data_IF_164752357933
#
_entry.id   IF_164752357933
#
_cell.length_a   1.000
_cell.length_b   1.000
_cell.length_c   1.000
_cell.angle_alpha   90.00
_cell.angle_beta   90.00
_cell.angle_gamma   90.00
#
_symmetry.space_group_name_H-M   'P 1'
#
loop_
_entity.id
_entity.type
_entity.pdbx_description
1 polymer ?
#
# COMPACT_ATOMS: atom_id res chain seq x y z
N UNK A 1 -12.65 51.13 1.16
CA UNK A 1 -13.47 50.52 0.43
C UNK A 1 -12.42 49.50 -0.22
N UNK A 2 -11.36 49.90 -1.44
CA UNK A 2 -10.55 48.60 -1.39
C UNK A 2 -9.70 47.99 -0.90
N UNK A 3 -9.24 48.81 0.04
CA UNK A 3 -7.91 48.49 1.16
C UNK A 3 -8.57 47.35 1.86
N UNK A 4 -9.47 47.40 2.45
CA UNK A 4 -10.41 46.28 2.99
C UNK A 4 -10.92 45.23 2.57
N UNK A 5 -11.43 45.63 1.07
CA UNK A 5 -11.57 44.07 0.16
C UNK A 5 -9.95 43.43 0.26
N UNK A 6 -8.73 43.84 -0.94
CA UNK A 6 -7.34 43.74 -0.55
C UNK A 6 -7.10 42.81 0.63
N UNK A 7 -7.17 43.17 1.83
CA UNK A 7 -6.95 42.72 3.44
C UNK A 7 -7.48 41.38 3.11
N UNK A 8 -9.10 41.58 3.05
CA UNK A 8 -9.55 40.35 3.04
C UNK A 8 -9.50 39.26 2.19
N UNK A 9 -9.07 39.53 1.13
CA UNK A 9 -8.49 38.91 -0.58
C UNK A 9 -7.61 38.09 -0.11
N UNK A 10 -6.78 38.98 0.61
CA UNK A 10 -5.17 38.56 0.71
C UNK A 10 -4.84 37.49 2.31
N UNK A 11 -5.63 37.72 3.03
CA UNK A 11 -5.87 36.90 4.06
C UNK A 11 -6.29 35.36 3.91
N UNK A 12 -7.40 35.68 3.10
CA UNK A 12 -8.30 34.68 2.48
C UNK A 12 -7.51 33.29 1.91
N UNK A 13 -6.81 34.13 1.01
CA UNK A 13 -5.48 33.85 0.27
C UNK A 13 -4.60 33.05 1.24
N UNK A 14 -4.04 33.58 2.17
CA UNK A 14 -3.38 33.08 2.62
C UNK A 14 -3.77 31.82 3.89
N UNK A 15 -4.83 31.87 4.53
CA UNK A 15 -5.45 30.75 4.98
C UNK A 15 -6.05 29.91 4.14
N UNK A 16 -6.00 29.79 2.97
CA UNK A 16 -6.61 28.82 1.86
C UNK A 16 -5.27 27.71 1.91
N UNK A 17 -4.17 28.79 1.75
CA UNK A 17 -3.15 28.24 1.07
C UNK A 17 -2.69 27.11 2.31
N UNK A 18 -2.22 28.12 3.55
CA UNK A 18 -2.15 27.21 4.67
C UNK A 18 -2.82 26.47 5.01
N UNK A 19 -4.10 26.23 5.18
CA UNK A 19 -4.95 24.79 5.36
C UNK A 19 -4.52 24.03 4.31
N UNK A 20 -4.27 24.28 3.11
CA UNK A 20 -3.82 23.19 1.79
C UNK A 20 -2.89 22.68 2.32
N UNK A 21 -1.97 23.24 2.64
CA UNK A 21 -0.70 22.74 2.88
C UNK A 21 -0.53 21.95 4.10
N UNK A 22 -1.23 22.21 5.11
CA UNK A 22 -1.09 21.62 6.34
C UNK A 22 -2.37 20.25 6.40
N UNK A 23 -3.22 20.19 5.18
CA UNK A 23 -4.15 18.64 5.05
C UNK A 23 -2.94 17.96 4.45
N UNK A 24 -1.99 18.53 3.32
CA UNK A 24 -1.53 17.50 2.87
C UNK A 24 0.01 16.68 3.42
N UNK A 25 0.39 18.15 4.28
CA UNK A 25 1.72 17.35 5.38
C UNK A 25 1.39 16.77 6.32
N UNK A 26 0.21 17.10 6.93
CA UNK A 26 0.15 16.38 8.32
C UNK A 26 -0.27 14.77 8.53
N UNK A 27 -0.64 14.08 6.99
CA UNK A 27 -1.00 12.77 7.13
C UNK A 27 0.53 12.14 7.16
N UNK A 28 1.13 12.93 6.56
CA UNK A 28 2.85 12.54 6.20
C UNK A 28 3.72 12.79 6.72
N UNK A 29 3.76 13.75 8.18
CA UNK A 29 4.69 14.39 9.43
C UNK A 29 5.63 13.33 10.20
N UNK A 30 4.65 12.23 10.46
CA UNK A 30 5.44 10.93 10.82
C UNK A 30 6.54 10.44 9.93
N UNK A 31 6.19 10.06 8.67
CA UNK A 31 6.85 10.36 7.23
C UNK A 31 8.15 10.73 7.75
N UNK A 32 8.08 11.99 7.31
CA UNK A 32 8.99 13.84 7.08
C UNK A 32 10.00 13.27 8.17
N UNK A 33 9.20 13.14 9.39
CA UNK A 33 10.06 13.09 10.63
C UNK A 33 11.21 11.77 10.72
N UNK A 34 10.79 10.52 10.27
CA UNK A 34 11.72 9.40 9.93
C UNK A 34 12.68 9.74 9.27
N UNK A 35 12.35 10.11 7.74
CA UNK A 35 13.38 10.79 7.04
C UNK A 35 14.30 11.26 7.57
N UNK A 36 14.10 12.60 8.39
CA UNK A 36 14.79 13.63 9.04
C UNK A 36 15.87 12.79 9.98
N UNK A 37 15.37 11.94 10.49
CA UNK A 37 15.69 11.61 11.54
C UNK A 37 17.22 10.15 11.21
N UNK A 38 16.91 10.34 9.58
CA UNK A 38 18.21 9.43 8.92
C UNK A 38 17.96 7.94 8.93
N UNK A 39 16.11 7.89 8.68
CA UNK A 39 15.74 6.67 8.58
C UNK A 39 15.36 6.49 6.55
N UNK A 40 16.19 6.16 6.24
CA UNK A 40 15.10 6.12 4.82
C UNK A 40 14.62 4.87 4.65
N UNK A 41 13.34 5.20 4.34
CA UNK A 41 12.27 4.56 3.48
C UNK A 41 12.67 3.35 2.74
N UNK A 42 12.64 2.03 2.57
CA UNK A 42 12.92 0.99 1.63
C UNK A 42 12.07 1.59 0.51
N UNK A 43 12.92 1.67 -0.52
CA UNK A 43 12.21 1.81 -1.70
C UNK A 43 11.03 1.11 -2.06
N UNK A 44 9.65 1.25 -2.64
CA UNK A 44 8.67 0.45 -2.67
C UNK A 44 8.99 -0.33 -3.38
N UNK A 45 9.05 -1.38 -3.31
CA UNK A 45 9.54 -2.73 -4.32
C UNK A 45 8.25 -3.77 -4.75
N UNK A 46 7.57 -3.64 -5.42
CA UNK A 46 6.30 -4.05 -5.43
C UNK A 46 6.49 -5.31 -6.55
N UNK A 47 7.73 -5.03 -7.33
CA UNK A 47 7.89 -6.41 -8.24
C UNK A 47 9.08 -7.06 -7.35
N UNK A 48 9.53 -6.87 -6.53
CA UNK A 48 10.10 -8.09 -5.56
C UNK A 48 9.25 -8.81 -4.80
N UNK A 49 8.27 -8.36 -4.26
CA UNK A 49 7.02 -9.39 -3.59
C UNK A 49 6.46 -9.87 -4.46
N UNK A 50 5.50 -9.29 -5.86
CA UNK A 50 5.25 -10.19 -6.94
C UNK A 50 6.38 -10.99 -7.27
N UNK A 51 7.60 -11.11 -7.18
CA UNK A 51 8.07 -12.35 -8.01
C UNK A 51 8.90 -13.47 -6.90
N UNK A 52 8.40 -12.86 -5.17
CA UNK A 52 8.22 -13.57 -4.39
C UNK A 52 6.83 -14.16 -4.22
N UNK A 53 5.53 -14.04 -4.64
CA UNK A 53 4.75 -14.73 -4.43
C UNK A 53 4.27 -15.29 -5.75
N UNK A 54 4.65 -14.85 -6.84
CA UNK A 54 4.79 -15.91 -8.33
C UNK A 54 5.72 -17.22 -7.80
N UNK A 55 6.64 -16.70 -7.21
CA UNK A 55 7.48 -18.19 -7.04
C UNK A 55 7.04 -19.25 -6.05
N UNK A 56 6.23 -18.40 -4.87
CA UNK A 56 5.20 -19.36 -4.21
C UNK A 56 4.13 -19.81 -4.46
N UNK A 57 3.26 -19.50 -5.50
CA UNK A 57 1.96 -20.35 -6.13
C UNK A 57 2.50 -21.02 -7.08
N UNK A 58 4.08 -20.87 -7.71
CA UNK A 58 4.20 -22.08 -8.99
C UNK A 58 4.94 -22.73 -8.01
N UNK A 59 5.66 -23.01 -6.71
CA UNK A 59 5.57 -23.94 -5.87
C UNK A 59 4.81 -24.96 -5.19
N UNK A 60 3.72 -23.90 -4.87
CA UNK A 60 2.22 -24.67 -4.77
C UNK A 60 1.83 -25.23 -5.45
N UNK A 61 2.00 -25.00 -6.87
CA UNK A 61 1.31 -25.83 -7.68
C UNK A 61 1.94 -26.87 -8.15
N UNK A 62 3.47 -26.94 -8.29
CA UNK A 62 4.05 -28.32 -8.60
C UNK A 62 4.00 -28.91 -7.43
N UNK A 63 3.61 -29.02 -6.29
CA UNK A 63 3.50 -29.68 -4.82
C UNK A 63 2.21 -30.13 -5.04
N UNK A 64 1.23 -29.66 -5.68
CA UNK A 64 -0.19 -30.41 -6.04
C UNK A 64 -0.24 -31.00 -7.31
N UNK A 65 0.55 -30.84 -7.86
CA UNK A 65 0.57 -31.35 -9.18
C UNK A 65 1.68 -32.66 -9.45
N UNK A 66 2.05 -33.09 -8.00
CA UNK A 66 2.73 -34.44 -8.07
C UNK A 66 1.63 -34.98 -7.87
N UNK A 67 1.40 -36.69 -8.59
CA UNK A 67 0.64 -37.35 -8.38
C UNK A 67 0.69 -37.65 -7.25
N UNK A 68 -0.56 -37.59 -5.73
CA UNK A 68 -0.91 -38.00 -5.00
C UNK A 68 -1.51 -39.30 -5.09
N UNK A 69 -0.83 -40.70 -5.46
CA UNK A 69 -1.63 -42.17 -5.37
C UNK A 69 -2.90 -41.90 -4.97
N UNK A 70 -3.78 -41.73 -5.54
CA UNK A 70 -5.57 -41.94 -5.19
C UNK A 70 -5.81 -43.66 -4.60
N UNK A 71 -5.81 -44.42 -3.80
CA UNK A 71 -6.10 -45.14 -3.48
C UNK A 71 -7.66 -45.02 -3.80
N UNK A 72 -8.26 -45.83 -5.42
CA UNK A 72 -9.42 -45.99 -5.25
C UNK A 72 -10.38 -46.69 -4.58
N UNK A 73 -10.64 -46.37 -3.68
CA UNK A 73 -11.30 -47.04 -2.22
C UNK A 73 -12.65 -47.58 -3.46
N UNK A 74 -12.82 -49.03 -3.47
CA UNK A 74 -13.99 -49.84 -3.98
C UNK A 74 -14.95 -50.12 -3.21
N UNK A 75 -15.87 -49.18 -3.27
CA UNK A 75 -17.23 -49.27 -2.14
C UNK A 75 -17.53 -50.72 -2.46
N UNK A 76 -17.55 -52.03 -1.99
CA UNK A 76 -18.28 -52.84 -2.43
C UNK A 76 -19.96 -52.70 -2.35
N UNK A 77 -20.09 -52.94 -3.35
CA UNK A 77 -22.09 -53.37 -2.94
C UNK A 77 -22.31 -54.50 -2.09
N UNK A 78 -23.18 -54.36 -0.95
CA UNK A 78 -23.84 -55.09 -0.32
C UNK A 78 -25.22 -55.29 -0.82
N UNK A 79 -25.35 -56.62 -0.47
CA UNK A 79 -26.87 -56.88 -0.78
C UNK A 79 -28.04 -56.54 0.23
#
# INVERSE_FOLDING_TARGET
>A
MVTVLSVLVFVGALVTAVSVIAMMVAPQWRRILHLASGHVEPAFTPLSQLVVAERRIAVRRWSSMSPAYVPVRQSRAAA
#
